data_IF_332206703085
#
_entry.id   IF_332206703085
#
_cell.length_a   1.000
_cell.length_b   1.000
_cell.length_c   1.000
_cell.angle_alpha   90.00
_cell.angle_beta   90.00
_cell.angle_gamma   90.00
#
_symmetry.space_group_name_H-M   'P 1'
#
loop_
_entity.id
_entity.type
_entity.pdbx_description
1 polymer ?
#
# COMPACT_ATOMS: atom_id res chain seq x y z
N UNK A 1 16.77 -8.51 -16.05
CA UNK A 1 16.61 -9.36 -14.96
C UNK A 1 15.77 -10.47 -14.51
N UNK A 2 15.92 -11.46 -13.82
CA UNK A 2 15.26 -12.84 -14.01
C UNK A 2 14.53 -12.09 -12.47
N UNK A 3 13.12 -12.23 -12.98
CA UNK A 3 12.08 -11.89 -11.71
C UNK A 3 12.06 -13.42 -11.20
N UNK A 4 11.72 -13.42 -9.78
CA UNK A 4 11.42 -14.20 -8.96
C UNK A 4 9.95 -15.22 -9.61
N UNK A 5 9.78 -15.99 -9.28
CA UNK A 5 8.25 -16.33 -9.85
C UNK A 5 7.74 -16.48 -8.66
N UNK A 6 6.52 -16.13 -8.72
CA UNK A 6 5.59 -16.35 -7.20
C UNK A 6 4.54 -17.12 -8.00
N UNK A 7 4.12 -18.41 -8.07
CA UNK A 7 3.30 -19.34 -9.37
C UNK A 7 1.92 -19.12 -8.41
N UNK A 8 2.04 -19.37 -6.86
CA UNK A 8 0.69 -19.31 -5.97
C UNK A 8 0.14 -17.79 -6.07
N UNK A 9 0.57 -17.12 -6.50
CA UNK A 9 -0.23 -15.80 -6.88
C UNK A 9 -1.22 -15.68 -7.98
N UNK A 10 -0.83 -16.89 -9.07
CA UNK A 10 -1.41 -16.89 -10.39
C UNK A 10 -2.71 -16.98 -10.24
N UNK A 11 -3.93 -15.48 -10.71
CA UNK A 11 -5.38 -16.61 -10.99
C UNK A 11 -6.15 -15.62 -9.35
N UNK A 12 -5.06 -15.15 -8.65
CA UNK A 12 -5.82 -14.43 -7.54
C UNK A 12 -6.59 -13.03 -8.14
N UNK A 13 -6.98 -12.29 -7.26
CA UNK A 13 -7.66 -10.66 -7.64
C UNK A 13 -7.04 -9.63 -6.67
N UNK A 14 -6.65 -8.76 -7.17
CA UNK A 14 -5.79 -7.88 -6.23
C UNK A 14 -6.47 -6.68 -6.35
N UNK A 15 -6.47 -5.81 -5.56
CA UNK A 15 -6.71 -4.47 -5.19
C UNK A 15 -5.43 -3.54 -4.70
N UNK A 16 -4.77 -2.61 -5.39
CA UNK A 16 -3.87 -2.12 -5.12
C UNK A 16 -4.10 -0.07 -4.92
N UNK A 17 -4.37 0.39 -3.88
CA UNK A 17 -4.57 1.51 -3.74
C UNK A 17 -3.16 2.46 -3.58
N UNK A 18 -3.03 3.67 -4.27
CA UNK A 18 -1.99 4.46 -4.30
C UNK A 18 -1.34 3.98 -5.80
N UNK A 19 -2.17 3.30 -6.53
CA UNK A 19 -1.65 2.60 -8.01
C UNK A 19 -1.07 3.28 -8.93
N UNK A 20 -0.78 4.89 -8.94
CA UNK A 20 0.11 5.87 -9.48
C UNK A 20 1.23 6.12 -9.48
N UNK A 21 1.81 5.57 -8.72
CA UNK A 21 3.38 5.61 -8.40
C UNK A 21 3.71 4.96 -7.59
N UNK A 22 5.18 5.25 -7.23
CA UNK A 22 6.24 4.34 -6.11
C UNK A 22 6.10 2.90 -5.82
N UNK A 23 5.64 3.06 -4.69
CA UNK A 23 5.05 1.25 -3.93
C UNK A 23 3.97 0.68 -4.90
N UNK A 24 2.85 1.52 -5.21
CA UNK A 24 1.65 1.01 -5.11
C UNK A 24 1.92 0.40 -6.64
N UNK A 25 2.37 1.28 -7.44
CA UNK A 25 2.98 1.18 -8.74
C UNK A 25 3.44 0.28 -9.06
N UNK A 26 4.74 0.07 -8.44
CA UNK A 26 5.53 -1.01 -8.41
C UNK A 26 5.18 -2.66 -7.83
N UNK A 27 4.35 -2.57 -6.85
CA UNK A 27 3.39 -3.91 -6.57
C UNK A 27 2.39 -4.20 -8.09
N UNK A 28 1.75 -3.09 -8.26
CA UNK A 28 1.15 -3.33 -9.45
C UNK A 28 1.39 -4.44 -10.34
N UNK A 29 2.38 -3.69 -10.80
CA UNK A 29 3.26 -4.33 -12.08
C UNK A 29 3.78 -5.82 -11.68
N UNK A 30 4.31 -5.88 -10.54
CA UNK A 30 4.64 -7.11 -10.49
C UNK A 30 3.90 -8.03 -10.10
N UNK A 31 2.22 -7.62 -9.47
CA UNK A 31 1.30 -8.75 -9.00
C UNK A 31 0.77 -9.56 -10.65
N UNK A 32 0.62 -8.52 -11.37
CA UNK A 32 -0.09 -8.35 -12.60
C UNK A 32 0.34 -9.29 -13.68
N UNK A 33 2.46 -8.93 -13.44
CA UNK A 33 3.47 -10.26 -14.00
C UNK A 33 3.38 -11.45 -13.71
N UNK A 34 3.13 -11.35 -12.84
CA UNK A 34 2.78 -13.02 -11.56
C UNK A 34 1.08 -13.56 -11.89
N UNK A 35 0.47 -13.33 -12.59
CA UNK A 35 -0.49 -13.33 -13.39
C UNK A 35 -2.29 -13.18 -12.70
N UNK A 36 -1.98 -12.43 -11.45
CA UNK A 36 -3.09 -11.70 -10.86
C UNK A 36 -3.57 -10.76 -11.80
N UNK A 37 -4.83 -10.77 -11.24
CA UNK A 37 -5.91 -9.34 -11.93
C UNK A 37 -5.92 -8.27 -10.70
N UNK A 38 -5.04 -7.24 -11.50
CA UNK A 38 -5.04 -5.91 -10.55
C UNK A 38 -6.03 -5.27 -10.66
N UNK A 39 -6.85 -4.74 -9.70
CA UNK A 39 -7.58 -3.15 -9.93
C UNK A 39 -6.62 -1.98 -9.19
N UNK A 40 -6.46 -1.06 -9.88
CA UNK A 40 -5.48 -0.05 -9.52
C UNK A 40 -6.49 1.08 -9.11
N UNK A 41 -6.18 1.71 -7.72
CA UNK A 41 -6.93 2.73 -6.96
C UNK A 41 -5.80 3.77 -7.03
N UNK A 42 -6.39 4.74 -7.69
CA UNK A 42 -5.89 6.42 -7.14
C UNK A 42 -6.90 7.49 -7.77
N UNK A 43 -6.29 8.68 -7.27
CA UNK A 43 -6.77 9.79 -8.27
C UNK A 43 -6.80 9.88 -9.30
N UNK A 44 -5.46 10.30 -9.38
CA UNK A 44 -4.89 10.21 -11.23
C UNK A 44 -5.51 9.31 -12.11
N UNK A 45 -6.88 9.77 -13.09
CA UNK A 45 -6.85 8.82 -13.50
C UNK A 45 -6.39 8.25 -15.08
N UNK A 46 -5.60 9.54 -15.29
CA UNK A 46 -4.33 9.38 -16.89
C UNK A 46 -3.63 8.38 -15.97
N UNK A 47 -3.10 8.60 -15.44
CA UNK A 47 -1.99 7.84 -15.08
C UNK A 47 -2.02 6.09 -14.71
N UNK A 48 -3.39 5.92 -14.32
CA UNK A 48 -3.94 4.80 -13.70
C UNK A 48 -4.58 4.10 -15.32
N UNK A 49 -4.68 4.89 -15.97
CA UNK A 49 -4.99 4.12 -17.81
C UNK A 49 -3.83 3.92 -18.22
N UNK A 50 -2.82 4.49 -17.83
CA UNK A 50 -1.68 4.48 -18.89
C UNK A 50 -0.82 3.22 -18.22
N UNK A 51 -0.75 2.95 -16.45
CA UNK A 51 -0.53 1.97 -15.98
C UNK A 51 -1.22 0.55 -16.49
N UNK A 52 -2.22 0.92 -16.92
CA UNK A 52 -3.27 -0.37 -17.10
C UNK A 52 -2.91 -0.61 -18.43
N UNK A 53 -3.21 0.24 -19.02
CA UNK A 53 -2.70 -0.08 -20.53
C UNK A 53 -1.10 -1.16 -20.65
N UNK A 54 -0.10 -0.10 -19.98
CA UNK A 54 1.30 -0.66 -20.25
C UNK A 54 1.47 -2.04 -19.49
N UNK A 55 0.76 -2.49 -18.62
CA UNK A 55 0.43 -3.89 -17.93
C UNK A 55 -0.47 -4.89 -18.97
N UNK A 56 -1.07 -4.81 -19.69
CA UNK A 56 -2.19 -4.91 -20.55
C UNK A 56 -1.16 -5.55 -21.79
N UNK A 57 -0.28 -4.33 -22.08
CA UNK A 57 0.28 -4.66 -23.05
C UNK A 57 1.55 -5.65 -23.22
N UNK A 58 1.77 -5.83 -21.39
CA UNK A 58 2.64 -6.73 -20.92
C UNK A 58 2.09 -8.13 -20.84
N UNK A 59 0.89 -8.78 -20.89
CA UNK A 59 0.27 -9.80 -21.03
C UNK A 59 -0.51 -10.00 -19.73
N UNK A 60 -0.41 -8.75 -18.72
CA UNK A 60 -1.06 -8.57 -17.43
C UNK A 60 -2.90 -8.66 -17.91
N UNK A 61 -3.25 -8.41 -16.75
CA UNK A 61 -5.05 -7.79 -16.66
C UNK A 61 -4.57 -6.79 -15.62
N UNK A 62 -5.14 -5.55 -16.05
CA UNK A 62 -4.81 -4.63 -14.83
C UNK A 62 -6.81 -3.76 -14.88
N UNK A 63 -7.10 -3.18 -13.78
CA UNK A 63 -8.17 -2.44 -14.16
C UNK A 63 -8.24 -1.24 -13.68
N UNK A 64 -8.11 -0.01 -14.05
CA UNK A 64 -7.87 1.17 -13.76
C UNK A 64 -9.55 1.62 -13.13
N UNK A 65 -9.40 2.00 -11.99
CA UNK A 65 -10.60 2.86 -11.16
C UNK A 65 -10.22 3.99 -10.61
N UNK A 66 -9.81 4.91 -11.23
CA UNK A 66 -10.14 6.70 -10.04
C UNK A 66 -11.28 6.52 -8.92
N UNK A 67 -10.04 6.98 -7.81
CA UNK A 67 -10.73 6.66 -6.87
C UNK A 67 -9.86 7.51 -5.66
N UNK A 68 -10.86 8.67 -4.41
CA UNK A 68 -10.34 9.60 -3.79
C UNK A 68 -11.50 8.47 -2.39
N UNK A 69 -9.76 7.95 -1.96
CA UNK A 69 -9.78 7.33 -0.31
C UNK A 69 -10.63 8.61 0.75
N UNK A 70 -10.83 9.64 -0.01
CA UNK A 70 -10.65 10.60 1.50
C UNK A 70 -12.56 10.22 1.38
N UNK A 71 -13.19 10.21 0.55
CA UNK A 71 -14.22 10.20 0.15
C UNK A 71 -15.38 8.58 0.44
N UNK A 72 -15.82 8.63 1.15
CA UNK A 72 -16.66 7.32 0.95
C UNK A 72 -17.86 6.82 -0.25
N UNK A 73 -17.96 7.68 -0.75
CA UNK A 73 -18.82 7.04 -1.69
C UNK A 73 -18.28 7.00 -3.30
N UNK A 74 -17.03 7.23 -3.12
CA UNK A 74 -15.85 7.06 -4.35
C UNK A 74 -15.12 5.53 -3.65
N UNK A 75 -14.80 5.26 -2.62
CA UNK A 75 -14.65 3.99 -2.14
C UNK A 75 -15.34 2.58 -2.47
N UNK A 76 -17.08 3.14 -1.96
CA UNK A 76 -18.21 2.26 -2.77
C UNK A 76 -18.32 2.06 -4.13
N UNK A 77 -18.21 2.55 -4.45
CA UNK A 77 -18.34 2.80 -6.30
C UNK A 77 -17.28 2.22 -7.25
N UNK A 78 -16.02 2.26 -6.37
CA UNK A 78 -14.77 1.67 -6.77
C UNK A 78 -15.04 -0.05 -6.18
N UNK A 79 -15.94 -0.29 -5.13
CA UNK A 79 -15.47 -1.47 -4.66
C UNK A 79 -16.76 -2.43 -6.17
N UNK A 80 -17.63 -1.80 -5.77
CA UNK A 80 -18.83 -2.25 -6.82
C UNK A 80 -18.42 -2.58 -8.61
N UNK A 81 -17.46 -1.46 -8.93
CA UNK A 81 -17.07 -1.93 -10.34
C UNK A 81 -15.75 -2.62 -9.99
N UNK A 82 -14.87 -2.83 -9.19
CA UNK A 82 -14.00 -3.84 -9.18
C UNK A 82 -15.18 -5.42 -9.13
N UNK A 83 -15.65 -5.19 -8.04
CA UNK A 83 -16.67 -6.68 -8.18
C UNK A 83 -17.05 -7.16 -9.59
N UNK A 84 -17.92 -6.31 -10.38
CA UNK A 84 -18.51 -6.11 -11.28
C UNK A 84 -17.64 -6.65 -12.55
N UNK A 85 -16.47 -6.34 -12.19
CA UNK A 85 -15.82 -6.87 -13.57
C UNK A 85 -14.59 -7.98 -12.97
N UNK A 86 -14.11 -8.08 -12.26
CA UNK A 86 -12.95 -9.15 -11.69
C UNK A 86 -13.78 -10.55 -10.73
N UNK A 87 -14.77 -9.90 -9.50
CA UNK A 87 -15.49 -10.73 -8.93
C UNK A 87 -14.68 -10.63 -7.54
N UNK A 88 -14.68 -11.42 -6.65
CA UNK A 88 -14.11 -11.38 -5.73
C UNK A 88 -12.90 -10.68 -5.46
N UNK A 89 -12.26 -9.66 -4.17
CA UNK A 89 -11.18 -9.31 -4.15
C UNK A 89 -10.78 -10.37 -2.88
N UNK A 90 -9.62 -10.77 -3.62
CA UNK A 90 -9.09 -12.07 -2.47
C UNK A 90 -7.28 -11.25 -1.37
N UNK A 91 -6.69 -10.45 -2.31
CA UNK A 91 -5.47 -9.20 -1.90
C UNK A 91 -5.84 -7.70 -2.04
N UNK A 92 -5.94 -7.21 -0.66
CA UNK A 92 -6.02 -6.04 -0.55
C UNK A 92 -4.82 -5.03 -0.40
N UNK A 93 -4.16 -4.75 -1.01
CA UNK A 93 -2.85 -3.73 -0.87
C UNK A 93 -3.07 -2.53 -0.55
N UNK A 94 -3.18 -1.91 0.91
CA UNK A 94 -3.10 -0.17 1.15
C UNK A 94 -1.98 0.31 1.00
N UNK A 95 -1.37 0.79 -0.61
CA UNK A 95 -0.05 1.56 -0.48
C UNK A 95 -0.01 2.78 -0.53
N UNK A 96 -1.60 3.36 -0.54
CA UNK A 96 -1.94 5.22 -0.19
C UNK A 96 -1.60 5.85 0.70
N UNK A 97 -0.92 6.89 0.62
CA UNK A 97 -0.64 7.49 1.83
C UNK A 97 -0.01 9.17 1.20
N UNK A 98 0.26 9.76 2.20
CA UNK A 98 0.95 11.28 2.00
C UNK A 98 1.80 11.26 3.32
N UNK A 99 2.67 12.37 2.84
CA UNK A 99 3.97 12.53 3.89
C UNK A 99 4.03 14.09 3.80
N UNK A 100 3.78 14.62 4.82
CA UNK A 100 4.04 16.68 4.90
C UNK A 100 3.97 17.07 6.28
N UNK A 101 5.46 16.78 6.40
CA UNK A 101 7.10 16.70 7.05
C UNK A 101 6.26 18.44 7.66
N UNK A 102 6.41 19.05 8.71
CA UNK A 102 6.55 20.47 8.99
C UNK A 102 6.50 20.42 10.50
N UNK A 103 7.39 21.36 11.37
CA UNK A 103 6.84 21.79 12.37
C UNK A 103 6.17 21.95 12.91
N UNK A 104 5.95 21.21 14.38
CA UNK A 104 4.19 21.16 14.78
C UNK A 104 3.99 22.73 15.40
N UNK A 105 4.86 23.66 15.49
CA UNK A 105 4.68 24.93 15.86
C UNK A 105 4.39 25.59 14.63
N UNK A 106 4.21 25.21 13.72
CA UNK A 106 3.47 26.18 12.23
C UNK A 106 2.39 25.76 12.15
N UNK A 107 1.62 24.88 12.92
CA UNK A 107 0.19 24.72 13.20
C UNK A 107 -0.64 24.57 11.97
N UNK A 108 0.11 23.33 11.28
CA UNK A 108 -0.11 23.21 9.53
C UNK A 108 -1.97 22.32 9.61
N UNK A 109 -2.37 22.42 10.19
CA UNK A 109 -3.74 21.99 10.79
C UNK A 109 -4.23 21.42 9.59
N UNK A 110 -4.61 22.18 8.36
CA UNK A 110 -5.26 21.25 7.22
C UNK A 110 -4.15 19.90 6.43
N UNK A 111 -2.70 19.75 6.94
CA UNK A 111 -2.01 18.96 5.99
C UNK A 111 -1.78 17.67 7.32
N UNK A 112 -1.98 18.36 8.44
CA UNK A 112 -2.51 16.92 9.66
C UNK A 112 -3.71 16.30 8.67
N UNK A 113 -4.86 16.71 8.78
CA UNK A 113 -6.07 16.66 8.03
C UNK A 113 -5.95 15.66 6.80
N UNK A 114 -5.38 16.38 6.18
CA UNK A 114 -5.05 15.23 5.29
C UNK A 114 -4.27 13.96 5.15
N UNK A 115 -3.17 14.14 6.30
CA UNK A 115 -2.27 12.69 6.95
C UNK A 115 -3.43 12.14 7.10
N UNK A 116 -4.39 12.65 8.30
CA UNK A 116 -5.41 11.52 9.10
C UNK A 116 -6.45 10.81 7.97
N UNK A 117 -6.89 11.61 7.07
CA UNK A 117 -8.11 11.13 6.19
C UNK A 117 -7.41 10.40 5.16
N UNK A 118 -6.18 10.22 4.43
CA UNK A 118 -5.78 9.60 3.68
C UNK A 118 -4.96 8.89 4.29
N UNK A 119 -4.14 8.51 5.48
CA UNK A 119 -2.97 7.28 5.84
C UNK A 119 -4.03 6.83 7.20
N UNK A 120 -4.65 7.02 7.25
CA UNK A 120 -5.86 6.46 8.39
C UNK A 120 -7.22 5.99 7.87
N UNK A 121 -7.90 7.19 8.07
CA UNK A 121 -9.52 6.66 7.23
C UNK A 121 -9.92 6.71 6.09
N UNK A 122 -8.72 6.46 5.08
CA UNK A 122 -8.83 5.89 3.65
C UNK A 122 -8.74 4.60 3.77
N UNK A 123 -7.41 4.19 4.49
CA UNK A 123 -7.22 2.79 4.48
C UNK A 123 -8.29 2.39 5.49
N UNK A 124 -9.07 2.42 6.20
CA UNK A 124 -10.08 2.23 7.18
C UNK A 124 -11.48 1.83 6.26
N UNK A 125 -11.72 2.85 5.03
CA UNK A 125 -12.75 2.97 4.17
C UNK A 125 -12.62 1.58 3.58
N UNK A 126 -11.30 1.46 3.03
CA UNK A 126 -10.74 -0.06 1.92
C UNK A 126 -11.24 -0.91 2.48
N UNK A 127 -10.64 -0.97 3.99
CA UNK A 127 -10.57 -2.27 4.53
C UNK A 127 -12.59 -2.56 4.66
N UNK A 128 -13.42 -1.44 5.47
CA UNK A 128 -14.87 -1.56 5.63
C UNK A 128 -15.20 -2.12 4.34
N UNK A 129 -14.51 -1.51 3.08
CA UNK A 129 -15.05 -2.05 1.44
C UNK A 129 -15.10 -3.56 1.03
N UNK A 130 -13.94 -4.14 1.58
CA UNK A 130 -13.34 -4.79 1.11
C UNK A 130 -13.02 -6.41 1.84
N UNK A 131 -13.15 -6.65 3.20
CA UNK A 131 -13.02 -7.28 4.44
C UNK A 131 -14.17 -8.69 4.37
N UNK A 132 -15.42 -8.27 3.14
CA UNK A 132 -16.20 -9.36 3.46
C UNK A 132 -16.01 -10.25 2.48
N UNK A 133 -15.00 -9.36 1.38
CA UNK A 133 -14.80 -10.17 0.25
C UNK A 133 -13.46 -11.45 0.74
N UNK A 134 -12.30 -10.41 1.46
CA UNK A 134 -11.62 -11.82 1.70
C UNK A 134 -12.32 -12.73 2.90
N UNK A 135 -12.59 -12.15 3.79
CA UNK A 135 -13.68 -13.36 4.62
C UNK A 135 -14.15 -14.49 3.35
N UNK A 136 -14.85 -14.24 3.09
CA UNK A 136 -16.04 -15.13 1.95
C UNK A 136 -14.87 -16.15 1.18
N UNK A 137 -13.36 -15.54 0.62
CA UNK A 137 -13.01 -15.87 -0.07
C UNK A 137 -11.98 -17.04 0.78
N UNK A 138 -11.72 -16.88 2.31
CA UNK A 138 -10.84 -17.78 2.95
C UNK A 138 -11.81 -18.99 3.47
N UNK A 139 -13.24 -18.50 3.95
CA UNK A 139 -14.34 -19.47 4.24
C UNK A 139 -14.23 -20.27 2.80
N UNK A 140 -14.17 -20.15 1.49
CA UNK A 140 -14.38 -21.24 0.83
C UNK A 140 -13.26 -21.80 0.47
N UNK A 141 -12.01 -21.21 1.08
CA UNK A 141 -10.96 -22.43 1.01
C UNK A 141 -9.73 -21.81 0.78
N UNK A 142 -10.04 -20.48 -0.48
CA UNK A 142 -8.90 -19.93 -0.58
C UNK A 142 -7.97 -18.84 0.09
N UNK A 143 -7.03 -18.41 0.01
CA UNK A 143 -5.87 -17.57 0.41
C UNK A 143 -6.39 -16.17 0.05
N UNK A 144 -6.43 -15.38 1.57
CA UNK A 144 -7.02 -14.23 1.78
C UNK A 144 -5.93 -12.73 2.55
N UNK A 145 -5.26 -12.08 1.74
CA UNK A 145 -4.32 -11.08 2.10
C UNK A 145 -5.23 -9.40 2.16
N UNK A 146 -4.78 -9.11 3.52
CA UNK A 146 -4.87 -7.63 3.80
C UNK A 146 -3.06 -6.90 4.12
N UNK A 147 -2.47 -6.64 3.19
CA UNK A 147 -1.51 -5.65 3.51
C UNK A 147 -1.54 -4.07 3.39
N UNK A 148 -1.39 -3.79 4.84
CA UNK A 148 -1.24 -2.64 4.91
C UNK A 148 0.56 -1.67 5.08
N UNK A 149 1.07 -0.64 4.33
CA UNK A 149 1.86 0.29 4.27
C UNK A 149 2.11 0.95 5.28
N UNK A 150 2.53 0.83 6.19
CA UNK A 150 3.13 1.71 7.08
C UNK A 150 4.67 2.29 6.88
N UNK A 151 5.24 2.64 8.04
CA UNK A 151 6.84 2.90 7.62
C UNK A 151 7.70 2.97 8.71
N UNK A 152 9.10 2.99 8.99
CA UNK A 152 9.59 2.74 9.87
C UNK A 152 9.71 4.28 11.38
N UNK A 153 8.82 5.02 10.53
CA UNK A 153 8.85 6.17 11.07
C UNK A 153 7.09 6.01 12.10
N UNK A 154 6.69 4.89 12.21
CA UNK A 154 5.85 4.36 13.37
C UNK A 154 6.77 4.00 14.26
N UNK A 155 8.24 3.90 14.67
CA UNK A 155 8.90 2.86 15.62
C UNK A 155 10.31 4.32 16.16
N UNK A 156 10.45 4.86 14.95
CA UNK A 156 11.56 5.93 15.20
C UNK A 156 11.01 7.53 14.79
N UNK A 157 11.07 8.13 16.15
CA UNK A 157 10.66 9.82 15.29
C UNK A 157 11.68 10.06 14.93
N UNK A 158 10.83 11.25 14.35
CA UNK A 158 12.33 11.91 13.35
C UNK A 158 11.64 13.41 13.77
N UNK A 159 12.13 14.76 13.47
CA UNK A 159 11.83 15.68 13.83
C UNK A 159 11.05 16.00 12.96
N UNK A 160 10.15 16.71 13.09
CA UNK A 160 9.38 17.64 11.67
C UNK A 160 7.85 16.62 11.19
N UNK A 161 7.97 14.82 11.52
CA UNK A 161 7.74 14.01 11.19
C UNK A 161 6.41 14.00 11.96
N UNK A 162 6.07 14.30 13.21
CA UNK A 162 5.41 13.97 14.28
C UNK A 162 3.81 13.45 14.11
N UNK A 163 2.98 14.11 13.11
CA UNK A 163 1.73 13.69 12.29
C UNK A 163 1.92 12.34 11.67
N UNK A 164 2.82 12.42 10.89
CA UNK A 164 2.75 11.30 9.70
C UNK A 164 3.13 9.92 10.86
N UNK A 165 4.10 10.50 11.61
CA UNK A 165 4.68 9.14 12.39
C UNK A 165 3.31 8.95 12.66
N UNK A 166 2.56 9.37 14.03
CA UNK A 166 1.45 9.24 14.16
C UNK A 166 0.52 8.58 13.48
N UNK A 167 0.30 8.99 12.09
CA UNK A 167 -0.55 8.15 11.19
C UNK A 167 0.55 6.75 11.25
N UNK A 168 1.29 6.57 10.88
CA UNK A 168 2.02 5.55 10.55
C UNK A 168 2.17 4.11 11.80
N UNK A 169 2.00 4.55 13.06
CA UNK A 169 1.72 3.89 14.46
C UNK A 169 0.12 3.30 14.16
N UNK A 170 -0.25 4.66 14.07
CA UNK A 170 -1.84 4.08 14.18
C UNK A 170 -2.25 2.77 13.24
N UNK A 171 -1.75 3.10 11.83
CA UNK A 171 -1.76 1.18 10.81
C UNK A 171 -1.10 0.53 11.35
N UNK A 172 0.27 0.82 11.78
CA UNK A 172 0.85 -0.15 12.72
C UNK A 172 -0.35 -1.03 13.38
N UNK A 173 -0.96 -0.35 14.68
CA UNK A 173 -1.07 -0.70 15.74
C UNK A 173 -3.04 -1.56 14.79
N UNK A 174 -3.67 -0.86 14.06
CA UNK A 174 -4.75 -1.28 13.31
C UNK A 174 -4.35 -2.44 12.65
N UNK A 175 -3.33 -2.55 11.91
CA UNK A 175 -2.74 -3.70 11.75
C UNK A 175 -2.60 -5.11 12.27
N UNK A 176 -1.95 -4.85 13.27
CA UNK A 176 -1.95 -6.02 14.67
C UNK A 176 -3.71 -6.17 15.65
N UNK A 177 -4.18 -5.53 15.22
CA UNK A 177 -5.65 -5.76 16.15
C UNK A 177 -6.51 -6.59 15.00
N UNK A 178 -6.68 -5.89 13.77
CA UNK A 178 -7.31 -6.36 12.21
C UNK A 178 -6.39 -8.08 12.49
N UNK A 179 -5.65 -8.40 12.47
CA UNK A 179 -4.74 -9.52 12.36
C UNK A 179 -5.32 -10.49 13.73
N UNK A 180 -6.00 -9.99 14.72
CA UNK A 180 -6.81 -10.66 16.03
C UNK A 180 -7.87 -10.79 16.07
N UNK A 181 -8.69 -10.07 15.13
CA UNK A 181 -10.29 -10.34 14.14
C UNK A 181 -10.15 -10.80 13.36
N UNK A 182 -9.38 -10.61 12.38
CA UNK A 182 -9.42 -11.74 11.32
C UNK A 182 -8.88 -12.82 11.13
N UNK A 183 -8.08 -12.97 11.72
CA UNK A 183 -6.59 -14.55 12.02
C UNK A 183 -7.85 -15.56 12.39
N UNK A 184 -8.69 -15.63 12.66
CA UNK A 184 -9.77 -16.62 13.27
C UNK A 184 -10.49 -17.00 12.26
N UNK A 185 -10.38 -16.37 11.16
CA UNK A 185 -10.86 -16.16 9.96
C UNK A 185 -10.48 -16.84 9.18
N UNK A 186 -9.13 -17.36 9.37
CA UNK A 186 -8.35 -17.21 8.03
C UNK A 186 -7.91 -16.25 7.06
N UNK A 187 -7.91 -15.10 7.35
CA UNK A 187 -7.38 -13.76 6.86
C UNK A 187 -5.99 -13.54 7.14
N UNK A 188 -5.29 -13.47 6.18
CA UNK A 188 -3.80 -12.83 6.92
C UNK A 188 -3.92 -11.48 6.53
N UNK A 189 -3.23 -10.81 7.77
CA UNK A 189 -2.95 -9.31 7.63
C UNK A 189 -1.10 -9.00 8.11
N UNK A 190 -0.83 -8.99 6.88
CA UNK A 190 0.57 -7.80 7.12
C UNK A 190 0.90 -6.38 7.06
N UNK A 191 1.79 -6.15 7.63
CA UNK A 191 2.05 -4.48 8.08
C UNK A 191 3.33 -4.44 7.64
N UNK A 192 3.92 -4.25 6.36
CA UNK A 192 4.81 -3.59 5.85
C UNK A 192 5.83 -2.42 6.21
N UNK A 193 6.54 -2.01 6.83
CA UNK A 193 7.69 -0.71 7.32
C UNK A 193 8.45 -0.40 6.76
N UNK A 194 8.56 0.29 5.77
CA UNK A 194 9.80 0.77 4.91
C UNK A 194 10.59 1.63 5.79
N UNK A 195 11.85 1.47 5.39
CA UNK A 195 12.24 3.05 5.76
C UNK A 195 12.61 3.84 4.71
N UNK A 196 14.10 4.46 3.99
CA UNK A 196 13.72 5.30 3.16
C UNK A 196 13.55 4.74 1.79
N UNK A 197 12.83 5.20 1.02
CA UNK A 197 12.52 4.26 -0.23
C UNK A 197 12.12 5.92 -1.63
N UNK A 198 12.80 5.38 -2.13
CA UNK A 198 12.59 6.34 -3.44
C UNK A 198 11.55 6.29 -4.28
N UNK A 199 10.23 7.12 -3.99
CA UNK A 199 8.90 7.22 -4.40
C UNK A 199 8.75 8.55 -4.88
N UNK A 200 7.58 8.89 -5.76
CA UNK A 200 6.81 10.19 -5.47
C UNK A 200 6.57 11.06 -4.09
N UNK A 201 6.31 9.94 -3.13
CA UNK A 201 6.12 10.47 -1.59
C UNK A 201 6.86 11.91 -0.89
N UNK A 202 8.39 11.73 -1.40
CA UNK A 202 9.19 12.75 -1.01
C UNK A 202 8.90 13.98 -1.90
N UNK A 203 8.31 14.23 -2.98
CA UNK A 203 7.76 14.98 -3.97
C UNK A 203 6.26 16.05 -3.10
N UNK A 204 5.73 15.53 -1.91
CA UNK A 204 5.05 15.88 -1.54
C UNK A 204 5.57 16.88 -0.47
N UNK A 205 6.49 17.32 -0.07
CA UNK A 205 7.51 17.88 0.96
C UNK A 205 7.69 19.72 0.37
N UNK A 206 6.79 20.39 0.63
CA UNK A 206 6.85 21.87 0.48
C UNK A 206 7.94 22.30 1.09
N UNK A 207 8.00 22.29 2.62
CA UNK A 207 9.19 22.88 2.91
C UNK A 207 10.27 22.72 2.41
N UNK A 208 10.82 23.70 2.02
CA UNK A 208 12.12 23.42 1.13
C UNK A 208 13.50 23.47 2.07
N UNK A 209 13.94 23.28 3.07
CA UNK A 209 14.87 22.75 4.11
C UNK A 209 14.70 21.48 4.64
N UNK A 210 13.13 20.82 4.65
CA UNK A 210 12.77 19.61 4.70
C UNK A 210 13.27 18.45 3.87
N UNK A 211 12.68 18.95 2.37
CA UNK A 211 13.16 18.77 1.23
C UNK A 211 14.52 18.34 0.65
N UNK A 212 15.44 19.58 1.33
CA UNK A 212 17.19 19.54 1.17
C UNK A 212 17.48 18.82 2.06
N UNK A 213 16.82 18.36 3.08
CA UNK A 213 17.40 17.38 3.95
C UNK A 213 17.26 15.67 3.85
N UNK A 214 15.71 16.03 3.15
CA UNK A 214 15.48 14.14 2.69
C UNK A 214 16.71 13.87 1.63
N UNK A 215 16.39 14.92 0.78
CA UNK A 215 17.38 15.08 -0.70
C UNK A 215 19.08 14.48 -0.11
N UNK A 216 19.39 15.17 0.78
CA UNK A 216 21.04 14.41 1.45
C UNK A 216 20.73 13.06 1.92
N UNK A 217 19.79 12.74 2.75
CA UNK A 217 19.41 11.54 3.52
C UNK A 217 19.77 10.27 1.68
N UNK A 218 18.95 10.63 0.40
CA UNK A 218 19.02 9.77 -0.52
C UNK A 218 20.38 10.01 -1.53
N UNK A 219 21.31 11.31 -0.91
CA UNK A 219 23.07 11.18 -1.75
C UNK A 219 24.22 10.25 -0.44
N UNK A 220 23.72 10.07 0.69
CA UNK A 220 24.16 9.15 1.69
C UNK A 220 23.90 8.00 1.80
N UNK A 221 22.79 7.95 1.72
CA UNK A 221 22.08 6.25 1.42
C UNK A 221 21.37 6.22 0.34
N UNK A 222 21.91 4.46 -0.46
CA UNK A 222 21.23 4.16 -1.24
C UNK A 222 19.51 3.54 -0.41
N UNK A 223 19.00 4.57 -0.88
CA UNK A 223 17.47 4.04 -0.60
C UNK A 223 17.19 2.82 -0.97
N UNK A 224 15.89 2.35 -0.84
CA UNK A 224 15.03 1.37 -1.28
C UNK A 224 14.31 1.73 -2.37
N UNK A 225 14.45 0.99 -3.66
CA UNK A 225 13.75 0.79 -4.61
C UNK A 225 12.23 0.45 -4.17
N UNK A 226 11.41 1.26 -5.07
CA UNK A 226 9.59 0.57 -4.50
C UNK A 226 9.37 -0.61 -4.84
N UNK A 227 10.51 -1.02 -6.16
CA UNK A 227 10.25 -2.68 -6.26
C UNK A 227 10.93 -3.46 -5.77
N UNK A 228 11.42 -2.97 -4.32
CA UNK A 228 11.82 -4.06 -3.42
C UNK A 228 10.80 -4.01 -2.00
N UNK A 229 10.14 -3.07 -2.50
CA UNK A 229 8.97 -3.53 -1.39
C UNK A 229 8.07 -3.92 -1.90
N UNK A 230 8.21 -3.78 -3.34
CA UNK A 230 6.89 -5.03 -3.75
C UNK A 230 7.07 -6.39 -4.22
N UNK A 231 8.18 -6.62 -4.35
CA UNK A 231 8.79 -7.98 -4.13
C UNK A 231 8.80 -8.67 -2.85
N UNK A 232 8.74 -7.72 -1.49
CA UNK A 232 8.64 -8.23 -0.40
C UNK A 232 6.82 -8.78 0.08
N UNK A 233 5.94 -7.64 -0.78
CA UNK A 233 4.79 -7.80 -0.82
C UNK A 233 4.15 -9.34 -1.62
N UNK A 234 4.41 -9.16 -2.55
CA UNK A 234 4.67 -10.56 -3.61
C UNK A 234 5.27 -11.94 -2.49
N UNK A 235 6.53 -12.07 -2.32
CA UNK A 235 6.95 -12.88 -1.16
C UNK A 235 5.60 -13.40 -0.09
N UNK A 236 5.54 -12.20 0.68
CA UNK A 236 4.63 -12.57 1.81
C UNK A 236 2.99 -13.39 1.49
N UNK A 237 2.43 -12.79 0.50
CA UNK A 237 0.96 -13.31 -0.25
C UNK A 237 1.39 -14.19 -0.70
N UNK A 238 2.41 -14.65 -1.32
CA UNK A 238 2.72 -16.02 -2.09
C UNK A 238 2.81 -17.15 -0.90
N UNK A 239 2.86 -16.90 0.52
CA UNK A 239 3.30 -17.41 1.29
C UNK A 239 1.81 -19.35 1.52
N UNK A 240 2.15 -20.41 1.96
CA UNK A 240 1.12 -21.02 1.86
C UNK A 240 0.28 -20.32 2.92
N UNK A 241 -1.31 -20.71 2.95
CA UNK A 241 -2.33 -20.24 3.46
C UNK A 241 -2.31 -19.83 4.92
N UNK A 242 -1.20 -21.09 5.81
CA UNK A 242 -1.42 -21.33 7.44
C UNK A 242 -0.18 -20.15 7.41
N UNK A 243 0.59 -19.78 7.16
CA UNK A 243 2.00 -18.57 7.11
C UNK A 243 1.22 -17.00 6.59
N UNK A 244 1.69 -17.17 8.00
CA UNK A 244 1.30 -14.98 7.86
C UNK A 244 2.36 -14.02 8.26
N UNK A 245 2.93 -13.35 7.65
CA UNK A 245 4.02 -12.96 8.23
C UNK A 245 3.51 -11.66 8.51
N UNK A 246 3.49 -11.21 9.60
CA UNK A 246 2.77 -10.14 10.56
C UNK A 246 2.94 -9.03 10.22
N UNK A 247 4.28 -9.21 10.20
CA UNK A 247 5.24 -7.56 10.27
C UNK A 247 6.14 -7.78 9.22
N UNK A 248 6.95 -6.64 8.92
CA UNK A 248 8.29 -6.54 8.41
C UNK A 248 8.79 -5.31 8.37
N UNK A 249 9.89 -5.05 8.39
CA UNK A 249 10.89 -4.07 8.48
C UNK A 249 11.61 -4.11 7.57
N UNK A 250 11.58 -3.34 6.47
CA UNK A 250 12.86 -3.10 5.26
C UNK A 250 13.60 -2.59 5.47
N UNK A 251 14.56 -1.93 5.33
CA UNK A 251 15.36 -0.64 5.50
C UNK A 251 17.09 -0.94 4.67
N UNK A 252 17.24 0.46 4.17
CA UNK A 252 18.37 0.22 3.25
C UNK A 252 19.52 0.01 4.51
N UNK A 253 20.30 -1.12 4.19
CA UNK A 253 21.27 -1.48 4.66
C UNK A 253 22.12 -0.44 5.32
N UNK A 254 22.18 0.77 5.41
CA UNK A 254 23.27 1.44 6.13
C UNK A 254 22.05 2.40 6.77
N UNK A 255 20.78 2.39 6.76
CA UNK A 255 19.96 3.46 7.50
C UNK A 255 19.90 2.44 9.13
N UNK A 256 20.54 3.19 9.38
CA UNK A 256 20.38 3.00 11.56
C UNK A 256 19.43 3.49 12.33
#
# INVERSE_FOLDING_TARGET
MTHTTYDSLSGRTALVTGAASGMGEATARLLAAQGVRVALLARRADRLTDLAAKITADGGQALAVPTDLTDQDSVDAAAERVRTAYGRVDLVVNAAGVMLPNPVTDGRADEWQRMLDTNVTGVLRVIRAFTGDLIATAAAGGTADLVNISSIGAHVPFPNYAVYGATKAALTYLSQSLRTELGPRDVRVTNIEPGLTDSELASHVDNAELSGQLDGMFEALTGLASEDVADLIAYTTSRPRHVNLRQAVLLPTRQA
#
